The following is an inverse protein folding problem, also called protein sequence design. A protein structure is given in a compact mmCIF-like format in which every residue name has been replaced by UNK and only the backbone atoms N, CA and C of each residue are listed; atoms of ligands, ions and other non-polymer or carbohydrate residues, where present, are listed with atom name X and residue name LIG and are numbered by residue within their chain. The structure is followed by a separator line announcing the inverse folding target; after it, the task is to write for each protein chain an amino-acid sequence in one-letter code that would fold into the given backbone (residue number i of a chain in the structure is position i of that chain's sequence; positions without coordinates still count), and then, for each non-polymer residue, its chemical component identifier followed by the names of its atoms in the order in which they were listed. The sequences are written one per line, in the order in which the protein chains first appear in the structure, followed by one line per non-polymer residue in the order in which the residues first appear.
data_IF_659062183832
#
_entry.id   IF_659062183832
#
_cell.length_a   1.000
_cell.length_b   1.000
_cell.length_c   1.000
_cell.angle_alpha   90.00
_cell.angle_beta   90.00
_cell.angle_gamma   90.00
#
_symmetry.space_group_name_H-M   'P 1'
#
loop_
_entity.id
_entity.type
_entity.pdbx_description
1 polymer ?
#
# COMPACT_ATOMS: atom_id res chain seq x y z
N UNK A 1 -47.77 -11.81 21.51
CA UNK A 1 -47.41 -12.64 19.96
C UNK A 1 -47.46 -11.31 19.05
N UNK A 2 -46.62 -10.62 19.04
CA UNK A 2 -46.00 -9.18 17.50
C UNK A 2 -44.90 -9.86 17.85
N UNK A 3 -44.31 -10.33 16.26
CA UNK A 3 -43.16 -10.42 15.70
C UNK A 3 -42.44 -9.22 15.40
N UNK A 4 -41.23 -8.24 16.26
CA UNK A 4 -40.67 -7.64 15.81
C UNK A 4 -40.08 -7.27 14.43
N UNK A 5 -40.02 -6.06 13.69
CA UNK A 5 -39.62 -6.07 12.44
C UNK A 5 -37.53 -6.60 12.28
N UNK A 6 -38.10 -7.76 11.30
CA UNK A 6 -36.21 -8.16 11.44
C UNK A 6 -36.89 -7.23 9.95
N UNK A 7 -35.87 -5.75 9.59
CA UNK A 7 -35.67 -5.57 8.30
C UNK A 7 -34.71 -6.39 7.06
N UNK A 8 -35.69 -6.42 5.80
CA UNK A 8 -34.71 -7.40 5.04
C UNK A 8 -33.12 -6.94 5.24
N UNK A 9 -32.15 -7.21 5.87
CA UNK A 9 -30.75 -7.05 5.59
C UNK A 9 -30.17 -7.17 4.02
N UNK A 10 -29.95 -5.85 4.15
CA UNK A 10 -29.55 -5.27 2.56
C UNK A 10 -28.44 -6.97 1.57
N UNK A 11 -29.30 -7.54 1.05
CA UNK A 11 -28.61 -8.78 0.67
C UNK A 11 -27.10 -8.74 -0.25
N UNK A 12 -26.31 -7.82 -0.66
CA UNK A 12 -25.09 -7.97 -0.99
C UNK A 12 -24.17 -7.56 -0.06
N UNK A 13 -23.86 -7.12 1.63
CA UNK A 13 -22.93 -7.02 1.83
C UNK A 13 -21.95 -7.73 2.33
N UNK A 14 -21.01 -8.16 1.79
CA UNK A 14 -20.15 -8.64 1.24
C UNK A 14 -19.00 -8.27 2.36
N UNK A 15 -18.79 -9.58 3.31
CA UNK A 15 -17.66 -9.27 4.02
C UNK A 15 -16.33 -8.69 3.96
N UNK A 16 -15.71 -8.26 5.21
CA UNK A 16 -14.21 -7.88 4.65
C UNK A 16 -13.21 -9.00 4.61
N UNK A 17 -13.36 -10.16 4.96
CA UNK A 17 -13.12 -11.57 4.07
C UNK A 17 -13.20 -11.76 2.92
N UNK A 18 -14.34 -11.48 2.36
CA UNK A 18 -14.52 -11.50 1.08
C UNK A 18 -13.72 -10.71 0.15
N UNK A 19 -13.93 -9.75 0.43
CA UNK A 19 -13.06 -8.33 -0.13
C UNK A 19 -11.52 -8.62 -0.11
N UNK A 20 -11.21 -9.02 0.89
CA UNK A 20 -9.84 -9.50 0.88
C UNK A 20 -9.40 -10.70 -0.03
N UNK A 21 -10.40 -11.81 -0.49
CA UNK A 21 -10.02 -12.88 -0.69
C UNK A 21 -9.98 -12.31 -2.25
N UNK A 22 -11.30 -11.84 -2.90
CA UNK A 22 -11.20 -11.30 -4.06
C UNK A 22 -9.94 -10.18 -4.58
N UNK A 23 -9.76 -8.98 -3.90
CA UNK A 23 -8.58 -8.35 -3.68
C UNK A 23 -7.32 -9.46 -4.16
N UNK A 24 -7.49 -10.66 -3.31
CA UNK A 24 -6.00 -11.67 -3.86
C UNK A 24 -5.46 -12.23 -4.63
N UNK A 25 -7.29 -12.38 -5.29
CA UNK A 25 -7.40 -13.36 -6.87
C UNK A 25 -6.46 -12.02 -8.00
N UNK A 26 -6.89 -10.60 -7.45
CA UNK A 26 -6.80 -10.31 -8.50
C UNK A 26 -5.10 -9.29 -8.84
N UNK A 27 -4.07 -9.81 -7.74
CA UNK A 27 -3.16 -9.87 -7.46
C UNK A 27 -2.38 -9.57 -8.44
N UNK A 28 -2.52 -10.78 -9.45
CA UNK A 28 -1.09 -10.88 -10.30
C UNK A 28 -1.19 -9.72 -11.16
N UNK A 29 -2.58 -9.85 -11.95
CA UNK A 29 -2.52 -8.90 -12.69
C UNK A 29 -2.45 -7.47 -12.45
N UNK A 30 -2.64 -7.17 -11.07
CA UNK A 30 -1.85 -5.40 -10.65
C UNK A 30 -0.97 -5.90 -10.73
N UNK A 31 -0.34 -7.29 -10.22
CA UNK A 31 1.79 -6.97 -10.41
C UNK A 31 1.91 -6.67 -12.22
N UNK A 32 1.32 -7.47 -12.91
CA UNK A 32 2.16 -6.86 -14.26
C UNK A 32 2.03 -5.90 -14.92
N UNK A 33 0.93 -4.91 -14.57
CA UNK A 33 0.43 -3.68 -15.18
C UNK A 33 1.79 -2.81 -14.77
N UNK A 34 2.04 -3.09 -13.10
CA UNK A 34 3.62 -2.76 -12.27
C UNK A 34 3.27 -0.79 -12.44
N UNK A 35 2.46 -0.43 -12.34
CA UNK A 35 1.87 0.87 -12.25
C UNK A 35 1.63 1.79 -10.83
N UNK A 36 1.23 2.95 -11.15
CA UNK A 36 0.98 3.80 -9.39
C UNK A 36 -0.14 3.05 -8.93
N UNK A 37 -1.32 2.64 -9.63
CA UNK A 37 -2.17 1.97 -9.00
C UNK A 37 -1.88 0.52 -8.27
N UNK A 38 -0.86 -0.04 -8.93
CA UNK A 38 -0.21 -1.27 -8.22
C UNK A 38 0.06 -0.91 -7.09
N UNK A 39 1.22 0.09 -7.03
CA UNK A 39 1.61 0.36 -5.55
C UNK A 39 0.43 0.59 -4.75
N UNK A 40 -0.51 1.42 -5.28
CA UNK A 40 -1.00 1.84 -3.76
C UNK A 40 -2.20 0.24 -3.68
N UNK A 41 -2.45 -0.87 -4.47
CA UNK A 41 -2.94 -1.29 -4.48
C UNK A 41 -2.23 -2.41 -3.36
N UNK A 42 -1.06 -2.86 -3.24
CA UNK A 42 0.04 -3.75 -2.98
C UNK A 42 0.34 -3.20 -1.49
N UNK A 43 0.25 -1.80 -1.25
CA UNK A 43 0.39 -1.56 -0.13
C UNK A 43 -1.05 -1.20 0.71
N UNK A 44 -1.82 -1.13 0.44
CA UNK A 44 -3.26 -1.41 0.94
C UNK A 44 -3.85 -3.07 1.22
N UNK A 45 -2.79 -3.86 0.05
CA UNK A 45 -3.47 -5.39 0.41
C UNK A 45 -2.56 -5.95 1.52
N UNK A 46 -1.03 -5.09 1.56
CA UNK A 46 -0.20 -5.37 3.12
C UNK A 46 -0.68 -5.18 3.84
N UNK A 47 -1.54 -4.16 3.66
CA UNK A 47 -2.07 -3.51 5.29
C UNK A 47 -2.95 -4.21 5.61
N UNK A 48 -4.17 -4.63 4.83
CA UNK A 48 -5.33 -5.35 5.04
C UNK A 48 -5.13 -6.98 5.83
N UNK A 49 -4.04 -7.49 4.84
CA UNK A 49 -3.18 -8.70 5.41
C UNK A 49 -2.95 -8.75 6.74
N UNK A 50 -1.98 -7.47 7.15
CA UNK A 50 -1.22 -7.27 8.72
C UNK A 50 -2.64 -7.05 9.08
N UNK A 51 -3.64 -6.40 9.39
CA UNK A 51 -5.00 -6.33 9.95
C UNK A 51 -5.28 -7.60 10.50
N UNK A 52 -6.20 -8.87 9.31
CA UNK A 52 -6.00 -9.76 9.75
C UNK A 52 -5.15 -10.98 9.96
N UNK A 53 -3.47 -10.36 10.71
CA UNK A 53 -2.69 -11.33 10.97
C UNK A 53 -2.18 -12.36 10.46
N UNK A 54 -2.25 -12.16 9.03
CA UNK A 54 -1.12 -12.74 7.80
C UNK A 54 -0.20 -12.46 7.69
N UNK A 55 0.84 -12.21 8.61
CA UNK A 55 1.86 -11.49 8.57
C UNK A 55 2.85 -11.99 7.21
N UNK A 56 3.03 -13.12 6.79
CA UNK A 56 3.69 -13.50 5.44
C UNK A 56 3.07 -13.12 4.30
N UNK A 57 1.97 -12.92 3.93
CA UNK A 57 0.58 -12.34 3.13
C UNK A 57 1.03 -10.90 3.18
N UNK A 58 1.28 -10.16 3.88
CA UNK A 58 1.37 -8.79 4.61
C UNK A 58 2.95 -8.29 3.94
N UNK A 59 3.77 -9.14 4.37
CA UNK A 59 4.91 -8.71 4.17
C UNK A 59 5.36 -8.87 2.61
N UNK A 60 5.05 -10.08 1.52
CA UNK A 60 5.25 -10.31 0.77
C UNK A 60 4.41 -9.01 -0.05
N UNK A 61 3.19 -8.81 -0.07
CA UNK A 61 2.43 -7.45 -0.97
C UNK A 61 3.05 -6.28 -0.52
N UNK A 62 3.61 -6.42 0.93
CA UNK A 62 4.44 -4.68 1.10
C UNK A 62 5.39 -4.80 0.22
N UNK A 63 6.51 -5.83 0.12
CA UNK A 63 7.56 -5.81 -0.76
C UNK A 63 7.42 -6.05 -2.16
N UNK A 64 5.97 -6.39 -2.62
CA UNK A 64 6.00 -6.25 -3.84
C UNK A 64 5.75 -4.96 -4.37
N UNK A 65 4.78 -4.12 -3.42
CA UNK A 65 4.65 -2.69 -3.58
C UNK A 65 5.90 -1.83 -3.91
N UNK A 66 6.92 -2.45 -2.61
CA UNK A 66 8.15 -1.38 -2.76
C UNK A 66 8.99 -1.88 -4.04
N UNK A 67 9.17 -2.87 -4.83
CA UNK A 67 9.66 -3.61 -5.48
C UNK A 67 9.18 -3.12 -7.10
N UNK A 68 8.12 -2.42 -7.10
CA UNK A 68 6.92 -1.98 -8.26
C UNK A 68 7.22 -0.20 -7.87
N UNK A 69 6.95 0.07 -6.98
CA UNK A 69 7.82 1.57 -6.54
C UNK A 69 9.35 1.70 -6.85
N UNK A 70 10.23 0.66 -6.94
CA UNK A 70 11.68 0.97 -7.40
C UNK A 70 11.16 0.85 -8.56
N UNK A 71 10.51 0.23 -9.49
CA UNK A 71 10.75 0.03 -10.79
C UNK A 71 10.44 1.15 -11.71
N UNK A 72 9.58 1.87 -10.86
CA UNK A 72 9.02 3.06 -11.52
C UNK A 72 10.12 4.68 -10.94
N UNK A 73 11.07 4.44 -10.46
CA UNK A 73 11.80 5.39 -9.78
C UNK A 73 11.28 6.24 -9.07
N UNK A 74 10.37 5.84 -7.73
CA UNK A 74 9.51 6.86 -7.21
C UNK A 74 10.64 6.87 -5.75
N UNK A 75 12.00 6.34 -5.68
CA UNK A 75 12.77 6.63 -4.81
C UNK A 75 13.88 7.69 -5.22
N UNK A 76 13.86 7.53 -6.11
CA UNK A 76 14.70 8.83 -6.75
C UNK A 76 14.15 10.32 -7.37
N UNK A 77 12.63 10.51 -7.13
CA UNK A 77 11.95 11.64 -7.82
C UNK A 77 11.53 11.37 -9.23
N UNK A 78 11.86 10.52 -9.70
CA UNK A 78 12.33 9.87 -11.47
C UNK A 78 11.03 10.66 -12.32
N UNK A 79 9.87 9.65 -11.51
CA UNK A 79 8.74 9.58 -11.78
C UNK A 79 7.56 10.83 -11.82
N UNK A 80 8.28 11.70 -11.15
CA UNK A 80 7.77 12.77 -10.61
C UNK A 80 7.84 14.00 -10.86
N UNK A 81 9.21 14.14 -12.06
CA UNK A 81 9.84 15.50 -12.46
C UNK A 81 8.72 15.76 -13.34
N UNK A 82 8.08 15.08 -14.50
CA UNK A 82 7.11 15.37 -15.38
C UNK A 82 5.65 15.28 -14.86
N UNK A 83 5.28 15.50 -13.84
CA UNK A 83 4.08 15.76 -13.23
C UNK A 83 4.23 16.96 -12.50
N UNK A 84 3.27 17.59 -12.23
CA UNK A 84 2.54 18.68 -11.90
C UNK A 84 2.91 18.30 -9.56
N UNK A 85 3.24 19.38 -9.28
CA UNK A 85 3.25 19.88 -7.99
C UNK A 85 2.83 18.86 -7.00
N UNK A 86 1.13 18.78 -7.13
CA UNK A 86 0.17 18.46 -6.55
C UNK A 86 0.50 16.41 -6.70
N UNK A 87 0.57 15.88 -7.56
CA UNK A 87 0.97 14.61 -7.47
C UNK A 87 2.11 13.85 -7.74
N UNK A 88 3.30 15.16 -7.53
CA UNK A 88 4.90 14.73 -7.19
C UNK A 88 4.48 14.60 -5.62
N UNK A 89 3.75 15.25 -5.00
CA UNK A 89 3.54 15.14 -3.62
C UNK A 89 2.59 13.97 -2.96
N UNK A 90 1.42 13.67 -3.78
CA UNK A 90 0.49 12.46 -3.70
C UNK A 90 1.71 11.17 -3.83
N UNK A 91 2.43 10.97 -4.97
CA UNK A 91 3.42 9.90 -4.99
C UNK A 91 4.29 10.00 -3.97
N UNK A 92 5.12 10.91 -3.28
CA UNK A 92 5.83 10.90 -2.05
C UNK A 92 5.07 10.48 -1.38
N UNK A 93 4.10 10.47 -0.77
CA UNK A 93 3.93 9.88 0.24
C UNK A 93 3.28 8.59 0.37
N UNK A 94 2.84 7.99 -1.07
CA UNK A 94 2.62 7.01 -1.22
C UNK A 94 3.96 5.88 -0.90
N UNK A 95 5.25 6.67 -1.55
CA UNK A 95 6.51 6.14 -1.56
C UNK A 95 7.15 5.80 -0.05
N UNK A 96 6.62 6.90 0.71
CA UNK A 96 7.35 7.66 2.24
C UNK A 96 5.71 6.11 2.80
N UNK A 97 5.49 6.06 3.00
CA UNK A 97 4.18 5.01 3.19
C UNK A 97 4.75 3.61 3.11
N UNK A 98 4.87 3.09 1.91
CA UNK A 98 5.01 1.91 1.46
C UNK A 98 6.56 1.08 2.37
N UNK A 99 7.40 2.68 2.25
CA UNK A 99 9.01 2.34 3.11
C UNK A 99 8.39 2.23 4.42
N UNK A 100 7.39 2.57 4.98
CA UNK A 100 7.37 2.52 6.83
C UNK A 100 6.46 1.46 6.86
N UNK A 101 5.99 1.25 6.14
CA UNK A 101 4.91 -0.58 6.30
C UNK A 101 6.03 -1.76 6.17
N UNK A 102 7.35 -1.71 4.74
CA UNK A 102 8.28 -2.18 5.18
C UNK A 102 9.32 -2.95 6.11
N UNK A 103 9.45 -1.37 6.52
CA UNK A 103 10.59 -1.23 7.78
C UNK A 103 9.54 -2.32 8.87
N UNK A 104 8.37 -1.51 9.14
CA UNK A 104 7.12 -1.96 10.00
C UNK A 104 6.72 -4.35 9.86
N UNK A 105 7.18 -4.32 9.28
CA UNK A 105 7.33 -5.83 9.10
C UNK A 105 8.03 -6.24 9.04
N UNK A 106 9.31 -5.67 9.00
CA UNK A 106 11.42 -5.82 9.36
C UNK A 106 11.26 -5.91 10.69
N UNK A 107 10.90 -4.81 11.25
CA UNK A 107 10.82 -4.60 12.85
C UNK A 107 9.71 -5.36 13.83
N UNK A 108 9.06 -5.90 13.33
CA UNK A 108 7.53 -6.76 13.84
C UNK A 108 8.13 -8.26 13.95
N UNK A 109 8.22 -8.49 12.71
CA UNK A 109 8.30 -10.23 12.26
C UNK A 109 9.57 -10.73 12.17
N UNK A 110 10.78 -10.06 12.22
CA UNK A 110 12.29 -10.21 11.77
C UNK A 110 12.47 -10.89 10.53
N UNK A 111 11.56 -9.98 9.42
CA UNK A 111 11.92 -9.95 8.39
C UNK A 111 12.92 -8.97 7.57
N UNK A 112 13.66 -9.70 6.87
CA UNK A 112 14.85 -8.84 6.21
C UNK A 112 13.97 -7.10 5.35
N UNK A 113 13.98 -6.42 5.69
CA UNK A 113 13.56 -5.13 4.89
C UNK A 113 13.75 -5.38 3.06
N UNK A 114 12.94 -4.67 2.47
CA UNK A 114 13.17 -4.18 1.04
C UNK A 114 13.47 -3.52 0.43
N UNK A 115 13.74 -2.50 1.32
CA UNK A 115 14.12 -1.39 1.12
C UNK A 115 15.54 -1.12 1.61
N UNK A 116 16.78 -0.86 1.20
CA UNK A 116 18.27 -0.35 1.54
C UNK A 116 18.41 0.83 1.75
N UNK A 117 18.88 1.21 2.31
CA UNK A 117 18.85 2.71 3.07
C UNK A 117 19.67 3.75 1.96
N UNK A 118 20.54 3.07 1.53
CA UNK A 118 21.84 3.65 0.67
C UNK A 118 21.16 4.17 -0.87
N UNK A 119 19.91 3.86 -1.36
CA UNK A 119 19.78 3.92 -2.65
C UNK A 119 18.13 4.97 -2.77
N UNK A 120 18.29 5.82 -1.28
CA UNK A 120 17.09 7.32 -1.11
C UNK A 120 17.47 8.14 -1.14
N UNK A 121 17.46 8.84 -2.24
CA UNK A 121 18.09 10.38 -2.44
C UNK A 121 16.74 10.98 -2.67
N UNK A 122 15.79 10.99 -2.02
CA UNK A 122 14.62 11.87 -1.96
C UNK A 122 14.82 12.93 -0.88
N UNK A 123 14.37 14.37 -1.58
CA UNK A 123 14.25 15.32 -0.94
C UNK A 123 13.42 15.40 0.36
N UNK A 124 13.26 15.40 1.62
CA UNK A 124 12.17 15.72 2.61
C UNK A 124 11.33 16.88 1.92
N UNK A 125 10.15 17.50 2.63
CA UNK A 125 9.33 18.96 2.36
C UNK A 125 9.97 19.14 3.31
N UNK A 126 10.84 20.99 2.62
CA UNK A 126 11.01 21.34 3.39
C UNK A 126 9.88 21.79 4.76
N UNK A 127 9.83 22.23 6.27
CA UNK A 127 9.29 22.51 6.85
C UNK A 127 8.57 23.48 6.73
N UNK A 128 7.40 23.94 6.41
CA UNK A 128 6.20 25.06 6.41
C UNK A 128 6.81 26.03 7.41
N UNK A 129 7.60 27.03 7.21
CA UNK A 129 7.95 27.86 7.98
C UNK A 129 6.31 28.79 8.10
N UNK A 130 5.98 28.72 9.62
CA UNK A 130 5.54 29.28 9.78
C UNK A 130 5.12 30.57 10.20
N UNK A 131 4.04 31.32 9.40
CA UNK A 131 4.05 32.87 9.68
C UNK A 131 3.62 33.68 10.64
#
# INVERSE_FOLDING_TARGET
MQPGDQAPGNPETKTSLEYLAMARDMSAAAAEEADMDSVKAFGLLGLANHAMCYSIAAYLHVGTAVRIGYSLGLHRDIFLRSKGSLERERSRRVWWTIYVLDYEMASRFGYPCSVIDDAVFMSTPRPRSRC
#
